data_IF_027263850657
#
_entry.id   IF_027263850657
#
_cell.length_a   1.000
_cell.length_b   1.000
_cell.length_c   1.000
_cell.angle_alpha   90.00
_cell.angle_beta   90.00
_cell.angle_gamma   90.00
#
_symmetry.space_group_name_H-M   'P 1'
#
loop_
_entity.id
_entity.type
_entity.pdbx_description
1 polymer ?
#
# COMPACT_ATOMS: atom_id res chain seq x y z
N UNK A 1 19.08 13.01 -0.88
CA UNK A 1 18.87 11.50 -0.71
C UNK A 1 17.91 10.61 -1.85
N UNK A 2 18.34 10.35 -2.80
CA UNK A 2 17.20 9.15 -3.23
C UNK A 2 16.73 8.51 -2.68
N UNK A 3 17.47 7.55 -2.00
CA UNK A 3 16.95 6.58 -0.98
C UNK A 3 15.58 6.30 -0.46
N UNK A 4 15.40 7.04 -0.10
CA UNK A 4 14.26 7.08 0.94
C UNK A 4 12.64 7.26 -0.63
N UNK A 5 12.92 7.04 -0.89
CA UNK A 5 11.88 6.69 -2.60
C UNK A 5 11.71 5.06 -1.97
N UNK A 6 12.58 4.14 -1.78
CA UNK A 6 12.26 3.01 -1.71
C UNK A 6 11.88 2.41 -0.60
N UNK A 7 12.39 3.31 0.58
CA UNK A 7 11.68 2.90 1.69
C UNK A 7 10.65 3.33 2.25
N UNK A 8 9.97 3.95 1.33
CA UNK A 8 8.76 4.83 1.98
C UNK A 8 7.24 3.40 1.61
N UNK A 9 7.53 3.00 0.75
CA UNK A 9 6.21 1.30 0.29
C UNK A 9 6.48 0.74 1.28
N UNK A 10 7.57 0.10 1.85
CA UNK A 10 7.77 -0.70 3.13
C UNK A 10 7.66 -0.31 4.84
N UNK A 11 7.17 1.39 4.41
CA UNK A 11 7.08 1.98 6.10
C UNK A 11 5.06 1.86 5.54
N UNK A 12 4.83 2.14 4.60
CA UNK A 12 3.58 2.04 4.48
C UNK A 12 3.32 0.96 4.83
N UNK A 13 3.95 -0.52 4.12
CA UNK A 13 3.45 -1.43 4.77
C UNK A 13 3.28 -1.86 5.78
N UNK A 14 4.49 -1.87 6.73
CA UNK A 14 4.29 -1.80 8.30
C UNK A 14 3.66 -1.42 9.13
N UNK A 15 2.92 0.02 8.94
CA UNK A 15 2.70 0.99 9.69
C UNK A 15 0.84 0.60 9.51
N UNK A 16 0.62 0.64 8.26
CA UNK A 16 -0.91 0.49 7.86
C UNK A 16 -1.49 -0.98 7.54
N UNK A 17 -0.10 -2.08 7.26
CA UNK A 17 -0.72 -3.56 7.18
C UNK A 17 -0.79 -4.32 8.45
N UNK A 18 -0.05 -3.59 9.89
CA UNK A 18 -0.26 -3.88 10.89
C UNK A 18 -1.84 -2.81 11.67
N UNK A 19 -1.78 -1.77 11.02
CA UNK A 19 -3.70 -1.50 11.40
C UNK A 19 -4.82 -2.13 10.68
N UNK A 20 -4.21 -2.61 9.53
CA UNK A 20 -5.67 -3.31 8.75
C UNK A 20 -5.90 -4.59 9.91
N UNK A 21 -4.85 -5.24 10.29
CA UNK A 21 -4.97 -6.49 10.82
C UNK A 21 -5.89 -6.11 12.01
N UNK A 22 -5.63 -5.34 12.91
CA UNK A 22 -5.78 -4.83 14.16
C UNK A 22 -7.68 -4.59 13.84
N UNK A 23 -7.73 -4.16 12.81
CA UNK A 23 -8.91 -4.03 12.40
C UNK A 23 -9.44 -1.95 12.80
N UNK A 24 -8.13 -1.75 12.94
CA UNK A 24 -8.12 -0.25 13.10
C UNK A 24 -8.47 0.98 11.84
N UNK A 25 -8.66 0.12 10.54
CA UNK A 25 -8.90 0.73 9.27
C UNK A 25 -9.71 0.44 8.16
N UNK A 26 -10.63 1.25 7.62
CA UNK A 26 -11.80 0.23 6.73
C UNK A 26 -10.98 -0.16 5.58
N UNK A 27 -9.88 0.12 5.30
CA UNK A 27 -8.90 -0.86 3.87
C UNK A 27 -8.80 -2.58 4.06
N UNK A 28 -9.04 -2.92 3.27
CA UNK A 28 -8.79 -4.59 3.61
C UNK A 28 -7.06 -4.83 3.35
N UNK A 29 -6.28 -5.31 3.88
CA UNK A 29 -5.04 -5.95 4.42
C UNK A 29 -4.74 -5.99 2.75
N UNK A 30 -5.18 -7.04 2.42
CA UNK A 30 -5.17 -7.37 0.83
C UNK A 30 -4.52 -5.75 0.34
N UNK A 31 -5.63 -5.50 0.00
CA UNK A 31 -5.32 -4.35 -0.70
C UNK A 31 -4.20 -3.25 0.09
N UNK A 32 -4.01 -2.84 1.33
CA UNK A 32 -3.05 -2.57 1.58
C UNK A 32 -1.30 -2.72 1.20
N UNK A 33 -1.24 -4.53 0.98
CA UNK A 33 -0.35 -5.03 0.43
C UNK A 33 -0.55 -5.07 -1.23
N UNK A 34 -1.07 -4.83 -1.56
CA UNK A 34 -1.28 -4.78 -3.37
C UNK A 34 -0.74 -3.24 -3.15
N UNK A 35 -1.22 -2.52 -3.19
CA UNK A 35 -0.41 -1.03 -3.02
C UNK A 35 0.88 -0.79 -2.90
N UNK A 36 1.06 -1.03 -1.81
CA UNK A 36 2.44 -1.33 -1.16
C UNK A 36 3.45 -1.85 -1.58
N UNK A 37 3.06 -2.83 -2.81
CA UNK A 37 3.88 -3.67 -3.82
C UNK A 37 3.95 -3.25 -5.10
N UNK A 38 3.07 -2.40 -5.93
CA UNK A 38 2.47 -1.55 -6.58
C UNK A 38 3.43 -0.38 -6.16
N UNK A 39 3.38 -0.05 -5.14
CA UNK A 39 4.63 1.42 -5.17
C UNK A 39 5.62 1.16 -4.79
N UNK A 40 6.44 -0.15 -4.66
CA UNK A 40 7.78 -0.56 -4.60
C UNK A 40 8.45 -0.41 -5.88
N UNK A 41 7.25 -1.09 -7.12
CA UNK A 41 7.74 -0.53 -8.28
C UNK A 41 7.56 0.64 -8.72
N UNK A 42 6.77 1.55 -8.69
CA UNK A 42 7.03 2.46 -9.07
C UNK A 42 8.19 3.39 -8.55
N UNK A 43 7.90 3.41 -7.55
CA UNK A 43 9.06 4.44 -6.57
C UNK A 43 10.40 3.87 -7.19
N UNK A 44 10.72 2.19 -7.24
CA UNK A 44 11.83 1.70 -8.16
C UNK A 44 12.27 2.33 -9.89
N UNK A 45 11.19 2.58 -9.74
CA UNK A 45 11.13 3.05 -11.52
C UNK A 45 11.38 4.69 -11.50
N UNK A 46 10.85 5.50 -10.69
CA UNK A 46 11.38 6.26 -10.35
C UNK A 46 12.71 6.78 -10.01
N UNK A 47 13.49 5.89 -9.14
CA UNK A 47 14.77 6.36 -8.90
C UNK A 47 15.26 5.81 -9.09
N UNK A 48 15.36 5.27 -10.46
CA UNK A 48 16.11 5.00 -11.82
C UNK A 48 16.45 6.01 -12.41
N UNK A 49 15.03 6.53 -12.72
CA UNK A 49 14.95 7.49 -13.14
C UNK A 49 15.86 9.12 -13.09
N UNK A 50 15.67 9.36 -11.93
CA UNK A 50 16.29 10.27 -11.29
C UNK A 50 17.77 10.05 -11.06
N UNK A 51 18.28 8.65 -11.07
CA UNK A 51 19.89 8.15 -11.04
C UNK A 51 20.07 8.75 -12.49
N UNK A 52 19.45 8.01 -13.42
CA UNK A 52 19.95 8.18 -14.44
C UNK A 52 20.37 9.82 -15.23
N UNK A 53 19.13 10.47 -14.45
CA UNK A 53 19.23 11.72 -14.63
C UNK A 53 20.28 12.75 -14.14
N UNK A 54 20.61 12.63 -13.05
CA UNK A 54 21.58 12.94 -12.27
C UNK A 54 23.08 12.54 -12.83
N UNK A 55 22.84 11.38 -13.55
CA UNK A 55 24.61 10.64 -13.90
C UNK A 55 24.78 11.39 -15.46
N UNK A 56 23.90 11.55 -16.14
CA UNK A 56 23.49 12.18 -17.29
C UNK A 56 24.04 14.08 -16.93
N UNK A 57 23.66 14.70 -16.06
CA UNK A 57 23.69 16.17 -15.73
C UNK A 57 25.30 16.07 -15.18
N UNK A 58 26.12 15.09 -14.44
CA UNK A 58 27.08 15.26 -13.96
C UNK A 58 28.29 14.64 -15.01
N UNK A 59 27.84 14.36 -16.45
CA UNK A 59 29.29 13.31 -17.05
C UNK A 59 29.54 11.92 -16.16
N UNK A 60 29.05 11.39 -15.21
CA UNK A 60 29.32 10.02 -14.80
C UNK A 60 29.05 8.97 -15.55
N UNK A 61 29.51 8.42 -16.24
CA UNK A 61 29.66 7.35 -16.80
C UNK A 61 29.55 5.59 -15.94
N UNK A 62 29.95 5.97 -14.88
CA UNK A 62 29.67 4.66 -13.65
C UNK A 62 28.41 4.70 -13.33
N UNK A 63 28.31 3.14 -13.66
CA UNK A 63 27.19 2.36 -13.42
C UNK A 63 27.21 2.18 -12.02
N UNK A 64 28.30 1.86 -11.21
CA UNK A 64 28.36 1.96 -9.62
C UNK A 64 26.67 2.27 -8.99
N UNK A 65 26.34 3.22 -8.81
CA UNK A 65 24.86 3.61 -8.62
C UNK A 65 23.99 3.09 -9.36
N UNK A 66 23.75 2.83 -10.56
CA UNK A 66 22.93 2.09 -10.79
C UNK A 66 22.33 0.34 -10.36
N UNK A 67 23.98 -0.20 -10.18
CA UNK A 67 23.98 -1.86 -9.71
C UNK A 67 24.02 -1.13 -7.99
N UNK A 68 24.06 -0.46 -7.65
CA UNK A 68 23.37 -0.38 -6.04
C UNK A 68 21.88 -0.03 -6.09
N UNK A 69 20.90 0.38 -6.72
CA UNK A 69 19.87 0.81 -6.55
C UNK A 69 19.21 -0.56 -7.07
N UNK A 70 19.38 -1.22 -8.37
CA UNK A 70 19.09 -2.72 -8.46
C UNK A 70 19.24 -4.02 -7.16
N UNK A 71 20.67 -3.91 -6.39
CA UNK A 71 20.20 -4.42 -5.01
C UNK A 71 19.56 -4.14 -4.06
N UNK A 72 19.79 -2.41 -3.56
CA UNK A 72 18.97 -2.22 -2.94
C UNK A 72 17.44 -2.39 -3.06
N UNK A 73 17.12 -2.17 -4.36
CA UNK A 73 15.81 -2.34 -4.37
C UNK A 73 15.08 -4.09 -4.45
N UNK A 74 16.66 -4.97 -4.52
CA UNK A 74 15.94 -6.52 -4.71
C UNK A 74 15.83 -6.82 -2.99
N UNK A 75 16.91 -6.20 -2.59
CA UNK A 75 16.42 -6.47 -0.68
C UNK A 75 15.02 -5.47 -0.42
N UNK A 76 14.80 -4.57 -0.29
CA UNK A 76 13.72 -4.28 0.00
C UNK A 76 12.34 -4.69 -0.48
N UNK A 77 12.44 -5.25 -1.62
CA UNK A 77 11.46 -6.15 -2.29
C UNK A 77 11.28 -7.62 -1.72
N UNK A 78 12.41 -8.49 -1.13
CA UNK A 78 12.21 -9.09 -0.16
C UNK A 78 11.64 -8.79 1.47
N UNK A 79 12.56 -7.82 1.86
CA UNK A 79 11.95 -7.66 3.06
C UNK A 79 10.81 -7.26 2.91
N UNK A 80 9.56 -6.62 2.41
CA UNK A 80 8.33 -6.06 1.75
C UNK A 80 7.54 -7.66 1.66
N UNK A 81 8.39 -8.78 0.97
CA UNK A 81 7.70 -9.89 0.94
C UNK A 81 7.34 -10.55 1.98
N UNK A 82 8.79 -10.92 2.79
CA UNK A 82 9.06 -11.07 4.19
C UNK A 82 7.46 -10.31 5.08
N UNK A 83 7.26 -9.43 5.05
CA UNK A 83 6.84 -8.77 6.19
C UNK A 83 5.02 -9.24 5.78
N UNK A 84 5.13 -8.88 4.00
CA UNK A 84 3.34 -9.43 4.01
C UNK A 84 3.18 -10.77 4.49
N UNK A 85 4.05 -11.60 4.09
CA UNK A 85 4.23 -13.08 4.77
C UNK A 85 3.52 -13.48 6.11
N UNK A 86 4.68 -12.69 7.14
CA UNK A 86 4.32 -12.52 8.29
C UNK A 86 3.25 -12.07 8.93
N UNK A 87 3.06 -10.75 8.33
CA UNK A 87 1.19 -9.81 8.32
C UNK A 87 0.31 -11.36 8.28
N UNK A 88 0.19 -12.39 7.35
CA UNK A 88 -0.97 -12.61 6.83
C UNK A 88 -0.81 -14.23 7.40
N UNK A 89 0.58 -14.52 8.15
CA UNK A 89 0.27 -15.56 9.28
C UNK A 89 -0.41 -15.09 10.34
N UNK A 90 -0.12 -13.76 10.98
CA UNK A 90 -0.18 -13.30 11.87
C UNK A 90 -2.03 -13.07 12.27
N UNK A 91 -2.93 -12.18 10.62
CA UNK A 91 -4.02 -12.41 10.26
C UNK A 91 -4.61 -13.77 10.18
N UNK A 92 -3.99 -14.67 9.92
CA UNK A 92 -4.48 -16.19 9.75
C UNK A 92 -4.64 -16.75 11.57
N UNK A 93 -3.67 -16.31 12.12
CA UNK A 93 -3.71 -16.53 13.38
C UNK A 93 -4.67 -16.15 14.25
N UNK A 94 -5.38 -15.13 14.04
CA UNK A 94 -6.42 -13.94 14.49
C UNK A 94 -7.73 -14.89 13.92
N UNK A 95 -7.73 -15.23 12.61
CA UNK A 95 -9.03 -15.51 11.92
C UNK A 95 -8.92 -17.56 12.29
N UNK A 96 -8.52 -18.23 13.37
CA UNK A 96 -8.59 -19.24 13.45
C UNK A 96 -10.94 -19.62 14.27
N UNK A 97 -10.96 -18.27 14.31
CA UNK A 97 -12.35 -18.16 14.26
C UNK A 97 -13.49 -17.80 13.31
N UNK A 98 -12.89 -17.34 12.27
CA UNK A 98 -13.63 -16.62 11.16
C UNK A 98 -13.44 -17.09 9.26
N UNK A 99 -13.31 -18.61 9.44
CA UNK A 99 -13.27 -19.14 8.09
C UNK A 99 -15.02 -18.32 7.38
N UNK A 100 -14.60 -18.10 6.56
CA UNK A 100 -15.90 -17.25 5.70
C UNK A 100 -15.63 -16.10 5.75
N UNK A 101 -14.82 -14.92 4.94
CA UNK A 101 -15.20 -13.66 4.01
C UNK A 101 -14.28 -13.66 2.97
N UNK A 102 -13.92 -14.62 1.84
CA UNK A 102 -13.27 -14.52 1.58
C UNK A 102 -13.98 -14.64 -0.24
N UNK A 103 -15.41 -14.65 -0.05
CA UNK A 103 -16.11 -14.66 -1.53
C UNK A 103 -17.22 -13.41 -0.96
N UNK A 104 -17.04 -12.70 -2.25
CA UNK A 104 -18.47 -11.13 -2.58
C UNK A 104 -18.34 -9.83 -1.96
N UNK A 105 -18.99 -8.95 -2.92
CA UNK A 105 -19.50 -7.85 -2.36
C UNK A 105 -17.47 -6.91 -2.91
N UNK A 106 -17.24 -6.27 -3.48
CA UNK A 106 -18.55 -5.17 -4.22
C UNK A 106 -18.60 -5.01 -6.00
N UNK A 107 -19.52 -5.98 -6.45
CA UNK A 107 -20.14 -5.36 -7.99
C UNK A 107 -21.49 -4.95 -7.42
N UNK A 108 -21.82 -4.18 -7.23
CA UNK A 108 -23.22 -3.51 -7.27
C UNK A 108 -23.06 -2.61 -6.01
N UNK A 109 -23.19 -1.22 -6.04
CA UNK A 109 -24.44 -0.30 -6.42
C UNK A 109 -23.91 0.73 -6.79
N UNK A 110 -25.51 0.48 -7.68
CA UNK A 110 -25.78 1.65 -8.71
C UNK A 110 -26.17 2.61 -7.45
N UNK A 111 -25.87 4.23 -8.06
CA UNK A 111 -26.21 5.41 -7.39
C UNK A 111 -27.81 5.51 -7.48
N UNK A 112 -28.83 4.79 -6.70
CA UNK A 112 -30.49 5.32 -6.65
C UNK A 112 -30.64 6.51 -6.05
N UNK A 113 -29.91 7.63 -6.03
CA UNK A 113 -30.42 8.97 -5.62
C UNK A 113 -31.98 9.22 -5.29
N UNK A 114 -32.56 8.74 -4.21
CA UNK A 114 -34.31 9.27 -4.13
C UNK A 114 -34.47 9.42 -3.01
N UNK A 115 -34.31 10.23 -2.05
CA UNK A 115 -34.70 10.58 -0.86
C UNK A 115 -35.70 11.94 -0.89
N UNK A 116 -36.72 11.73 -1.01
CA UNK A 116 -37.82 13.19 -0.60
C UNK A 116 -38.55 12.85 0.29
N UNK A 117 -38.16 14.28 1.12
CA UNK A 117 -39.38 14.22 2.10
C UNK A 117 -39.53 13.38 3.52
N UNK A 118 -39.36 14.18 4.12
CA UNK A 118 -40.43 15.01 5.12
C UNK A 118 -40.03 15.78 6.75
N UNK A 119 -40.72 16.62 6.93
CA UNK A 119 -40.46 17.96 7.62
C UNK A 119 -40.93 17.48 9.47
N UNK A 120 -40.09 17.60 10.64
CA UNK A 120 -40.59 18.82 11.57
C UNK A 120 -39.67 19.65 12.27
N UNK A 121 -40.62 21.00 11.81
CA UNK A 121 -39.86 22.06 12.62
C UNK A 121 -40.33 22.50 13.50
N UNK A 122 -39.74 23.31 14.42
CA UNK A 122 -40.50 23.66 15.66
C UNK A 122 -41.36 24.60 15.83
N UNK A 123 -41.85 24.76 17.04
CA UNK A 123 -42.69 25.59 18.34
C UNK A 123 -44.39 25.74 17.77
N UNK A 124 -44.90 25.94 19.01
CA UNK A 124 -45.44 26.80 19.39
C UNK A 124 -47.13 26.93 20.23
N UNK A 125 -47.20 26.95 21.70
CA UNK A 125 -48.25 26.78 22.62
C UNK A 125 -48.96 25.24 23.26
#
# INVERSE_FOLDING_TARGET
>A
MHVILIILPLLFQIIFGRKAIGGDIKWSFGTICLISFLGQILFTILAFNLIVYYLEKNNNTCGMPLVGLVMFSLLFTLILLITIIIQYRIKKSYGDEDEIEDEDEDENDKIDEEQDDEDEEYEIN
#
